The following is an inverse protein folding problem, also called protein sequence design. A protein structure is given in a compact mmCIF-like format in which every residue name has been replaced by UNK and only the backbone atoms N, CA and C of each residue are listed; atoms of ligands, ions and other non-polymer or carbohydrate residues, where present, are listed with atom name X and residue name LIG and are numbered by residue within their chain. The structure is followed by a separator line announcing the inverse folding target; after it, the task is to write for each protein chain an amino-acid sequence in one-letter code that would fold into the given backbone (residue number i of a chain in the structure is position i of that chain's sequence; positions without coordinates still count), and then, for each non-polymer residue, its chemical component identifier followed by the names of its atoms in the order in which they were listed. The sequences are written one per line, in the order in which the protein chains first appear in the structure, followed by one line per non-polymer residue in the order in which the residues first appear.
data_IF_726529324533
#
_entry.id   IF_726529324533
#
_cell.length_a   1.000
_cell.length_b   1.000
_cell.length_c   1.000
_cell.angle_alpha   90.00
_cell.angle_beta   90.00
_cell.angle_gamma   90.00
#
_symmetry.space_group_name_H-M   'P 1'
#
loop_
_entity.id
_entity.type
_entity.pdbx_description
1 polymer ?
#
# COMPACT_ATOMS: atom_id res chain seq x y z
N UNK A 1 15.61 -12.03 -21.67
CA UNK A 1 14.23 -12.80 -21.21
C UNK A 1 14.34 -13.65 -20.56
N UNK A 2 13.92 -14.33 -19.73
CA UNK A 2 14.28 -15.15 -19.02
C UNK A 2 12.67 -16.00 -19.25
N UNK A 3 12.36 -16.86 -20.53
CA UNK A 3 11.18 -17.11 -20.63
C UNK A 3 10.79 -18.37 -20.19
N UNK A 4 11.62 -18.41 -19.00
CA UNK A 4 10.76 -20.12 -18.10
C UNK A 4 10.05 -19.38 -16.85
N UNK A 5 10.37 -18.44 -16.75
CA UNK A 5 9.23 -17.94 -15.81
C UNK A 5 7.87 -17.13 -16.43
N UNK A 6 7.95 -16.90 -17.73
CA UNK A 6 6.38 -17.04 -18.33
C UNK A 6 5.91 -17.46 -18.55
N UNK A 7 5.78 -18.59 -18.69
CA UNK A 7 5.31 -19.86 -19.05
C UNK A 7 3.79 -20.16 -18.14
N UNK A 8 3.09 -19.94 -16.71
CA UNK A 8 2.67 -19.96 -16.19
C UNK A 8 1.79 -19.04 -16.20
N UNK A 9 2.53 -17.47 -16.04
CA UNK A 9 1.70 -16.38 -15.97
C UNK A 9 1.67 -15.43 -16.81
N UNK A 10 2.18 -15.36 -17.88
CA UNK A 10 2.12 -14.52 -18.89
C UNK A 10 2.89 -13.26 -17.91
N UNK A 11 3.14 -12.33 -19.24
CA UNK A 11 3.58 -10.75 -19.01
C UNK A 11 2.55 -10.24 -18.54
N UNK A 12 3.11 -9.01 -17.55
CA UNK A 12 2.39 -7.93 -17.25
C UNK A 12 2.49 -6.62 -18.02
N UNK A 13 1.59 -6.24 -18.57
CA UNK A 13 1.42 -4.90 -19.19
C UNK A 13 1.02 -3.83 -18.85
N UNK A 14 1.90 -2.73 -18.23
CA UNK A 14 1.51 -1.89 -17.79
C UNK A 14 1.48 -0.87 -18.83
N UNK A 15 0.18 0.10 -18.71
CA UNK A 15 -0.35 0.80 -19.66
C UNK A 15 -0.47 2.23 -19.22
N UNK A 16 0.32 3.28 -19.46
CA UNK A 16 0.48 4.89 -18.52
C UNK A 16 -0.14 5.85 -19.98
N UNK A 17 -0.94 6.74 -18.80
CA UNK A 17 -0.98 8.03 -20.06
C UNK A 17 -2.36 8.16 -20.42
N UNK A 18 -3.22 7.66 -19.70
CA UNK A 18 -4.84 7.20 -20.14
C UNK A 18 -5.39 8.60 -19.67
N UNK A 19 -5.23 9.69 -18.93
CA UNK A 19 -5.56 10.58 -18.14
C UNK A 19 -7.13 11.00 -19.11
N UNK A 20 -8.32 10.71 -19.17
CA UNK A 20 -9.51 10.60 -19.70
C UNK A 20 -10.32 9.43 -19.20
N UNK A 21 -11.13 9.28 -18.95
CA UNK A 21 -12.74 8.87 -18.25
C UNK A 21 -13.87 8.85 -19.76
N UNK A 22 -13.45 9.57 -20.85
CA UNK A 22 -14.37 9.71 -21.75
C UNK A 22 -14.66 8.65 -22.40
N UNK A 23 -16.05 7.96 -22.94
CA UNK A 23 -16.92 7.30 -23.79
C UNK A 23 -15.35 6.26 -24.46
N UNK A 24 -14.25 7.04 -25.36
CA UNK A 24 -13.78 6.60 -26.33
C UNK A 24 -12.40 5.97 -25.51
N UNK A 25 -11.88 6.42 -24.02
CA UNK A 25 -11.04 5.91 -23.40
C UNK A 25 -11.12 5.01 -22.61
N UNK A 26 -12.81 4.38 -22.32
CA UNK A 26 -13.30 3.58 -21.28
C UNK A 26 -13.31 2.47 -22.39
N UNK A 27 -13.60 2.64 -23.80
CA UNK A 27 -13.78 1.33 -25.02
C UNK A 27 -12.18 1.33 -25.52
N UNK A 28 -11.39 1.99 -25.38
CA UNK A 28 -10.03 1.45 -25.28
C UNK A 28 -9.32 0.65 -24.17
N UNK A 29 -9.61 0.98 -23.01
CA UNK A 29 -9.69 -0.07 -21.98
C UNK A 29 -10.00 -0.98 -21.74
N UNK A 30 -11.09 -1.42 -22.41
CA UNK A 30 -11.87 -3.04 -22.32
C UNK A 30 -11.18 -3.29 -23.75
N UNK A 31 -11.24 -2.35 -24.46
CA UNK A 31 -10.65 -3.84 -25.98
C UNK A 31 -8.82 -3.77 -25.31
N UNK A 32 -8.11 -3.22 -25.35
CA UNK A 32 -6.64 -3.63 -24.18
C UNK A 32 -6.79 -4.48 -23.69
N UNK A 33 -8.17 -4.81 -22.25
CA UNK A 33 -7.74 -6.28 -21.75
C UNK A 33 -8.08 -7.01 -22.29
N UNK A 34 -9.23 -7.07 -22.99
CA UNK A 34 -9.70 -8.01 -24.43
C UNK A 34 -8.22 -8.54 -25.33
N UNK A 35 -7.58 -7.65 -25.81
CA UNK A 35 -6.49 -8.18 -26.40
C UNK A 35 -5.40 -8.84 -25.47
N UNK A 36 -4.75 -8.27 -24.07
CA UNK A 36 -3.97 -8.97 -23.52
C UNK A 36 -4.55 -10.01 -23.03
N UNK A 37 -5.69 -10.45 -22.84
CA UNK A 37 -6.18 -11.77 -22.34
C UNK A 37 -6.09 -12.60 -23.75
N UNK A 38 -6.33 -12.43 -24.74
CA UNK A 38 -5.78 -13.28 -25.79
C UNK A 38 -4.60 -13.58 -26.20
N UNK A 39 -3.74 -12.65 -25.73
CA UNK A 39 -2.29 -12.97 -25.69
C UNK A 39 -1.92 -13.54 -24.23
N UNK A 40 -2.67 -14.06 -23.28
CA UNK A 40 -2.20 -14.50 -21.68
C UNK A 40 -1.74 -13.63 -20.85
N UNK A 41 -1.66 -12.21 -20.99
CA UNK A 41 -1.00 -11.05 -20.52
C UNK A 41 -1.83 -10.29 -19.26
N UNK A 42 -0.93 -10.27 -18.64
CA UNK A 42 -1.93 -9.39 -17.55
C UNK A 42 -2.15 -8.16 -17.53
N UNK A 43 -2.66 -7.21 -17.31
CA UNK A 43 -2.79 -5.49 -17.32
C UNK A 43 -2.65 -5.09 -16.05
N UNK A 44 -1.44 -4.28 -16.08
CA UNK A 44 -1.87 -2.77 -14.92
C UNK A 44 -1.95 -1.59 -15.83
N UNK A 45 -2.87 -0.81 -15.43
CA UNK A 45 -3.27 0.65 -15.64
C UNK A 45 -2.91 1.55 -14.86
N UNK A 46 -2.24 2.32 -16.00
CA UNK A 46 -1.40 3.79 -14.74
C UNK A 46 -2.04 4.92 -15.78
N UNK A 47 -2.45 6.07 -15.09
CA UNK A 47 -2.74 7.46 -15.57
C UNK A 47 -4.10 7.11 -16.07
N UNK A 48 -5.18 6.79 -14.90
CA UNK A 48 -6.02 5.96 -15.62
C UNK A 48 -7.51 6.64 -14.69
N UNK A 49 -8.83 6.41 -15.08
CA UNK A 49 -9.76 6.18 -14.13
C UNK A 49 -9.83 4.85 -13.26
N UNK A 50 -10.86 5.56 -12.10
CA UNK A 50 -10.54 4.21 -10.81
C UNK A 50 -11.33 3.00 -11.71
N UNK A 51 -10.96 1.98 -11.25
CA UNK A 51 -11.68 0.96 -11.62
C UNK A 51 -13.26 0.87 -11.32
N UNK A 52 -14.01 0.06 -12.45
CA UNK A 52 -15.27 -0.19 -12.88
C UNK A 52 -16.17 -0.83 -12.72
N UNK A 53 -15.26 -1.80 -11.97
CA UNK A 53 -15.62 -3.55 -12.03
C UNK A 53 -14.81 -4.57 -13.12
N UNK A 54 -14.71 -3.79 -14.13
CA UNK A 54 -13.66 -4.39 -15.56
C UNK A 54 -12.71 -5.50 -15.43
N UNK A 55 -12.15 -5.39 -13.98
CA UNK A 55 -11.04 -6.81 -13.58
C UNK A 55 -12.43 -8.19 -13.42
N UNK A 56 -13.97 -7.91 -13.23
CA UNK A 56 -14.86 -9.24 -12.62
C UNK A 56 -14.73 -9.83 -14.71
N UNK A 57 -14.72 -8.70 -15.58
CA UNK A 57 -15.15 -9.47 -16.82
C UNK A 57 -13.49 -9.83 -17.50
N UNK A 58 -12.57 -9.21 -17.16
CA UNK A 58 -11.28 -9.54 -17.28
C UNK A 58 -10.57 -9.66 -16.17
N UNK A 59 -10.45 -11.02 -15.64
CA UNK A 59 -9.85 -11.09 -14.50
C UNK A 59 -8.07 -10.76 -15.01
N UNK A 60 -7.48 -11.05 -15.93
CA UNK A 60 -6.15 -10.62 -16.47
C UNK A 60 -6.09 -9.13 -16.07
N UNK A 61 -7.02 -8.07 -15.96
CA UNK A 61 -6.32 -7.20 -15.04
C UNK A 61 -6.37 -6.81 -13.77
N UNK A 62 -4.89 -6.48 -13.34
CA UNK A 62 -4.64 -7.27 -11.94
C UNK A 62 -4.79 -5.45 -11.34
N UNK A 63 -4.53 -4.99 -11.76
CA UNK A 63 -4.35 -3.52 -11.01
C UNK A 63 -4.46 -2.27 -12.00
N UNK A 64 -5.31 -1.14 -11.04
CA UNK A 64 -5.03 0.04 -11.45
C UNK A 64 -4.84 1.46 -10.75
N UNK A 65 -3.66 2.08 -11.35
CA UNK A 65 -3.39 3.45 -10.64
C UNK A 65 -4.52 4.71 -9.94
N UNK A 66 -5.69 4.96 -10.59
CA UNK A 66 -6.74 5.75 -11.03
C UNK A 66 -6.40 6.39 -9.52
N UNK A 67 -5.87 7.39 -8.83
CA UNK A 67 -5.15 7.36 -7.43
C UNK A 67 -4.16 8.49 -7.66
N UNK A 68 -3.99 9.36 -6.40
CA UNK A 68 -2.83 10.18 -6.62
C UNK A 68 -1.88 9.17 -5.30
N UNK A 69 -1.37 8.34 -6.48
CA UNK A 69 -0.12 7.83 -5.71
C UNK A 69 1.54 8.72 -5.18
N UNK A 70 2.09 7.62 -4.82
CA UNK A 70 3.14 8.23 -4.01
C UNK A 70 4.30 8.85 -5.34
N UNK A 71 4.18 8.71 -6.29
CA UNK A 71 5.19 9.49 -7.00
C UNK A 71 4.60 10.92 -7.29
N UNK A 72 3.29 11.90 -6.63
CA UNK A 72 3.24 12.93 -6.97
C UNK A 72 3.75 13.51 -5.56
N UNK A 73 4.71 13.22 -5.00
CA UNK A 73 5.68 13.59 -4.20
C UNK A 73 6.36 14.21 -4.49
N UNK A 74 6.98 13.75 -5.67
CA UNK A 74 8.22 14.47 -6.70
C UNK A 74 8.01 15.77 -6.79
N UNK A 75 6.64 16.49 -7.38
CA UNK A 75 6.23 17.40 -7.43
C UNK A 75 5.34 18.23 -6.98
N UNK A 76 4.89 17.61 -6.06
CA UNK A 76 3.55 18.61 -5.26
C UNK A 76 4.87 18.40 -3.57
N UNK A 77 4.59 19.95 -3.18
CA UNK A 77 4.73 19.93 -1.62
C UNK A 77 3.89 19.62 -0.85
N UNK A 78 4.17 19.87 0.34
CA UNK A 78 3.25 19.40 1.57
C UNK A 78 1.81 20.68 1.42
N UNK A 79 2.07 21.85 1.15
CA UNK A 79 1.34 23.05 0.57
C UNK A 79 -0.08 22.66 -0.02
N UNK A 80 0.37 22.13 -1.21
CA UNK A 80 -0.20 21.34 -2.62
C UNK A 80 -1.20 20.06 -2.59
N UNK A 81 -0.69 19.13 -1.53
CA UNK A 81 -1.16 18.24 -1.28
C UNK A 81 -0.54 17.14 0.35
N UNK A 82 -1.80 17.27 1.26
CA UNK A 82 -0.97 16.10 2.30
C UNK A 82 -1.46 15.01 2.01
N UNK A 83 -0.51 14.33 1.75
CA UNK A 83 -0.49 12.63 1.59
C UNK A 83 -0.81 11.81 2.83
N UNK A 84 -0.02 12.56 4.06
CA UNK A 84 -0.33 11.67 5.00
C UNK A 84 -1.90 11.92 5.74
N UNK A 85 -2.79 12.88 5.13
CA UNK A 85 -4.12 12.50 5.31
C UNK A 85 -5.20 12.15 4.30
N UNK A 86 -4.11 12.13 3.10
CA UNK A 86 -5.05 11.41 1.83
C UNK A 86 -4.76 9.87 1.83
N UNK A 87 -3.76 9.38 2.54
CA UNK A 87 -3.37 7.43 2.63
C UNK A 87 -4.55 7.20 3.51
N UNK A 88 -5.10 8.26 5.09
CA UNK A 88 -5.92 7.76 5.86
C UNK A 88 -7.49 7.81 5.29
N UNK A 89 -7.76 8.61 4.26
CA UNK A 89 -8.87 8.97 3.59
C UNK A 89 -9.02 7.75 2.21
N UNK A 90 -8.39 7.61 0.88
CA UNK A 90 -8.55 6.52 0.64
C UNK A 90 -8.56 5.03 0.85
N UNK A 91 -9.12 4.32 1.81
CA UNK A 91 -9.23 2.97 1.85
C UNK A 91 -10.69 3.28 2.03
N UNK A 92 -11.47 4.00 2.22
CA UNK A 92 -13.20 4.98 2.52
C UNK A 92 -13.70 5.11 1.24
N UNK A 93 -12.82 5.44 0.34
CA UNK A 93 -13.25 5.84 -1.35
C UNK A 93 -12.56 4.94 -2.25
N UNK A 94 -11.60 5.45 -2.32
CA UNK A 94 -10.86 5.08 -3.93
C UNK A 94 -10.78 3.49 -3.66
N UNK A 95 -10.52 3.07 -2.40
CA UNK A 95 -10.15 1.24 -2.29
C UNK A 95 -11.62 0.67 -2.68
N UNK A 96 -12.81 1.19 -2.22
CA UNK A 96 -14.16 0.50 -2.29
C UNK A 96 -14.38 0.42 -4.20
N UNK A 97 -13.45 0.75 -5.39
CA UNK A 97 -13.68 0.62 -6.50
C UNK A 97 -12.87 -0.52 -6.64
N UNK A 98 -11.89 -0.70 -6.04
CA UNK A 98 -11.14 -1.98 -6.02
C UNK A 98 -9.75 -1.82 -5.81
N UNK A 99 -8.88 -2.54 -6.42
CA UNK A 99 -7.55 -2.26 -6.07
C UNK A 99 -6.92 -0.87 -6.88
N UNK A 100 -5.74 -0.70 -6.03
CA UNK A 100 -4.50 -0.04 -6.45
C UNK A 100 -3.29 0.15 -6.28
N UNK A 101 -2.93 0.58 -7.97
CA UNK A 101 -1.24 0.63 -7.67
C UNK A 101 -0.87 1.97 -6.92
N UNK A 102 -0.55 2.36 -5.64
CA UNK A 102 -0.31 3.35 -5.15
C UNK A 102 1.22 3.68 -5.33
N UNK A 103 2.01 2.81 -5.51
CA UNK A 103 3.31 3.04 -5.65
C UNK A 103 4.23 3.26 -4.27
N UNK A 104 3.51 2.63 -3.40
CA UNK A 104 4.42 2.33 -1.80
C UNK A 104 5.54 2.12 -1.57
N UNK A 105 6.32 2.63 -0.45
CA UNK A 105 7.55 1.89 -0.02
C UNK A 105 8.48 2.91 -0.32
N UNK A 106 8.41 3.98 0.03
CA UNK A 106 9.67 4.98 -0.04
C UNK A 106 10.53 4.67 0.92
N UNK A 107 11.86 4.72 0.88
CA UNK A 107 12.68 4.10 1.98
C UNK A 107 13.60 5.77 2.15
N UNK A 108 12.95 7.04 1.44
CA UNK A 108 12.93 8.28 2.45
C UNK A 108 12.22 8.72 2.43
N UNK A 109 11.86 9.23 4.03
CA UNK A 109 10.53 9.99 4.37
C UNK A 109 10.88 10.95 5.36
N UNK A 110 9.78 11.85 5.70
CA UNK A 110 10.20 13.20 5.48
C UNK A 110 9.02 13.40 6.73
N UNK A 111 9.56 14.06 7.95
CA UNK A 111 8.35 14.57 9.03
C UNK A 111 7.71 15.70 8.69
N UNK A 112 6.61 15.88 9.20
CA UNK A 112 5.92 17.09 8.77
C UNK A 112 7.07 18.60 8.73
N UNK A 113 6.51 19.37 7.61
CA UNK A 113 7.75 20.56 7.52
C UNK A 113 8.90 20.14 6.88
N UNK A 114 9.43 19.01 6.94
CA UNK A 114 10.68 18.53 5.87
C UNK A 114 10.20 17.89 4.57
N UNK A 115 9.52 17.55 4.19
CA UNK A 115 8.99 17.01 2.33
C UNK A 115 9.78 18.30 1.91
N UNK A 116 10.29 17.58 0.53
CA UNK A 116 10.99 18.44 -0.28
C UNK A 116 10.48 17.74 -1.56
N UNK A 117 9.52 18.43 -2.67
CA UNK A 117 9.81 17.94 -3.87
C UNK A 117 10.59 17.72 -4.81
N UNK A 118 11.51 17.05 -5.06
CA UNK A 118 12.63 16.59 -5.60
C UNK A 118 12.67 15.34 -6.45
N UNK A 119 12.00 15.61 -7.46
CA UNK A 119 12.46 14.65 -8.73
C UNK A 119 13.47 13.94 -9.01
N UNK A 120 14.73 13.81 -8.80
CA UNK A 120 15.80 13.16 -8.54
C UNK A 120 15.83 12.04 -6.92
N UNK A 121 15.43 13.08 -6.17
CA UNK A 121 15.45 12.27 -4.68
C UNK A 121 14.09 12.18 -4.22
N UNK A 122 12.96 11.83 -4.63
CA UNK A 122 11.61 11.63 -3.90
C UNK A 122 11.95 11.11 -2.71
N UNK A 123 10.76 11.96 -1.65
CA UNK A 123 10.55 10.90 -0.35
C UNK A 123 9.12 11.00 -0.43
N UNK A 124 9.08 10.10 0.52
CA UNK A 124 7.36 10.49 1.36
C UNK A 124 6.91 11.30 2.42
N UNK A 125 5.81 11.56 2.42
CA UNK A 125 5.52 12.02 3.64
C UNK A 125 5.23 11.33 4.61
N UNK A 126 5.65 11.91 6.38
CA UNK A 126 4.79 10.84 7.38
C UNK A 126 6.10 9.91 7.71
N UNK A 127 5.81 9.22 7.90
CA UNK A 127 7.01 8.18 9.20
C UNK A 127 7.31 6.91 8.11
N UNK A 128 8.10 6.21 8.43
CA UNK A 128 9.02 4.83 8.08
C UNK A 128 7.90 3.95 8.04
N UNK A 129 7.46 3.80 8.80
CA UNK A 129 6.53 2.88 9.54
C UNK A 129 5.20 2.75 8.65
N UNK A 130 4.73 4.04 8.60
CA UNK A 130 3.91 4.34 7.59
C UNK A 130 3.97 3.72 6.41
N UNK A 131 4.88 3.74 5.69
CA UNK A 131 4.94 3.46 4.54
C UNK A 131 4.81 1.53 3.85
N UNK A 132 5.55 1.29 5.48
CA UNK A 132 5.48 -0.32 5.86
C UNK A 132 4.27 -0.86 5.99
N UNK A 133 3.23 0.28 6.79
CA UNK A 133 1.49 -0.26 7.10
C UNK A 133 0.86 -0.16 5.62
N UNK A 134 1.11 0.74 4.65
CA UNK A 134 0.30 0.68 3.37
C UNK A 134 0.05 -0.56 2.54
N UNK A 135 1.20 -1.46 2.64
CA UNK A 135 1.40 -3.18 1.89
C UNK A 135 0.12 -3.58 2.65
N UNK A 136 -0.30 -3.71 3.99
CA UNK A 136 -1.22 -4.10 4.46
C UNK A 136 -2.85 -3.73 4.70
N UNK A 137 -2.80 -1.90 4.48
CA UNK A 137 -3.79 -1.17 4.32
C UNK A 137 -4.16 -1.27 2.99
N UNK A 138 -3.58 -1.37 1.70
CA UNK A 138 -4.17 -1.16 0.70
C UNK A 138 -4.24 -2.47 -0.01
N UNK A 139 -5.16 -2.39 -0.85
CA UNK A 139 -5.19 -3.84 -1.55
C UNK A 139 -4.85 -3.50 -3.09
N UNK A 140 -3.87 -4.15 -3.23
CA UNK A 140 -2.98 -4.35 -4.30
C UNK A 140 -2.69 -5.98 -4.74
N UNK A 141 -2.96 -6.53 -5.28
CA UNK A 141 -2.44 -7.82 -6.06
C UNK A 141 -1.18 -7.85 -6.79
N UNK A 142 -0.75 -6.75 -7.20
CA UNK A 142 0.51 -6.53 -7.99
C UNK A 142 0.47 -5.05 -7.52
N UNK A 143 2.02 -4.76 -6.75
CA UNK A 143 2.61 -3.50 -5.91
C UNK A 143 4.07 -3.19 -6.96
N UNK A 144 3.52 -1.97 -7.94
CA UNK A 144 4.88 -1.45 -8.07
C UNK A 144 5.99 -0.80 -6.74
N UNK A 145 7.01 -1.63 -6.98
CA UNK A 145 8.08 -0.45 -5.39
C UNK A 145 8.41 0.94 -5.98
N UNK A 146 8.05 1.72 -5.18
CA UNK A 146 8.80 3.21 -5.77
C UNK A 146 9.99 3.62 -5.70
N UNK A 147 10.74 3.39 -5.06
CA UNK A 147 12.26 3.40 -4.79
C UNK A 147 12.87 2.83 -5.40
N UNK A 148 14.49 2.87 -5.21
CA UNK A 148 15.59 2.61 -6.23
C UNK A 148 16.14 1.48 -5.50
N UNK A 149 16.63 0.47 -6.27
CA UNK A 149 17.15 -0.90 -5.57
C UNK A 149 18.01 -0.54 -4.97
N UNK A 150 18.99 0.54 -4.89
CA UNK A 150 19.98 0.70 -3.93
C UNK A 150 19.97 1.34 -2.65
N UNK A 151 18.62 1.81 -2.23
CA UNK A 151 17.48 2.42 -1.09
C UNK A 151 17.20 1.41 -0.16
N UNK A 152 16.53 -0.11 -1.25
CA UNK A 152 15.61 -1.16 -0.56
C UNK A 152 17.46 -1.99 0.01
N UNK A 153 18.03 -2.15 -1.07
CA UNK A 153 19.70 -3.01 -0.15
C UNK A 153 20.08 -2.16 0.84
N UNK A 154 20.18 -0.93 1.33
CA UNK A 154 20.77 -0.08 2.64
C UNK A 154 19.14 -0.43 3.52
N UNK A 155 18.30 -0.63 3.37
CA UNK A 155 17.42 -0.30 4.72
C UNK A 155 16.47 -2.22 4.52
N UNK A 156 17.31 -3.20 4.55
CA UNK A 156 17.24 -4.21 4.40
C UNK A 156 15.93 -5.07 5.12
N UNK A 157 16.25 -4.29 6.85
CA UNK A 157 14.93 -4.63 7.47
C UNK A 157 13.57 -4.98 6.69
N UNK A 158 13.88 -3.18 6.51
CA UNK A 158 12.00 -2.81 6.20
C UNK A 158 11.74 -3.81 4.13
N UNK A 159 12.85 -3.71 3.63
CA UNK A 159 12.63 -4.68 2.28
C UNK A 159 12.58 -6.08 2.50
N UNK A 160 13.32 -6.91 3.52
CA UNK A 160 12.55 -7.62 3.79
C UNK A 160 11.08 -8.46 4.43
N UNK A 161 10.68 -6.94 5.55
CA UNK A 161 9.14 -6.83 5.54
C UNK A 161 8.23 -6.76 4.29
N UNK A 162 9.01 -6.06 4.09
CA UNK A 162 8.08 -5.69 2.19
C UNK A 162 7.47 -7.06 1.62
N UNK A 163 8.87 -7.54 1.37
CA UNK A 163 8.90 -8.69 0.60
C UNK A 163 8.21 -9.96 0.84
N UNK A 164 8.03 -10.32 2.35
CA UNK A 164 6.95 -11.40 3.14
C UNK A 164 5.66 -10.60 3.01
N UNK A 165 5.58 -9.48 2.90
CA UNK A 165 3.75 -9.20 2.84
C UNK A 165 3.36 -9.92 1.76
N UNK A 166 2.56 -10.79 1.81
CA UNK A 166 1.44 -11.16 0.88
C UNK A 166 0.55 -10.46 -0.21
N UNK A 167 0.34 -10.53 -1.23
CA UNK A 167 -0.51 -9.48 -1.98
C UNK A 167 -1.92 -9.89 -2.23
N UNK A 168 -2.30 -10.96 -1.70
CA UNK A 168 -3.41 -11.70 -1.90
C UNK A 168 -4.02 -12.23 -0.69
N UNK A 169 -5.42 -12.06 -0.11
CA UNK A 169 -5.81 -11.98 1.27
C UNK A 169 -6.84 -13.04 1.28
N UNK A 170 -6.96 -14.38 1.84
CA UNK A 170 -8.28 -14.82 2.54
C UNK A 170 -9.34 -14.16 3.33
N UNK A 171 -8.56 -13.05 4.31
CA UNK A 171 -9.74 -12.37 5.08
C UNK A 171 -9.30 -10.98 5.35
N UNK A 172 -9.97 -10.29 5.54
CA UNK A 172 -9.87 -8.74 5.65
C UNK A 172 -11.06 -8.54 7.31
N UNK A 173 -10.30 -7.81 8.11
CA UNK A 173 -10.83 -7.72 9.43
C UNK A 173 -10.67 -6.43 9.48
N UNK A 174 -11.97 -5.54 10.02
CA UNK A 174 -11.91 -4.06 9.83
C UNK A 174 -11.58 -3.67 11.73
N UNK A 175 -10.48 -3.30 12.28
CA UNK A 175 -10.49 -2.65 13.59
C UNK A 175 -10.54 -1.44 14.03
N UNK A 176 -10.51 -0.50 12.83
CA UNK A 176 -10.95 0.51 14.05
C UNK A 176 -10.79 1.46 12.49
N UNK A 177 -11.38 2.89 12.18
CA UNK A 177 -11.37 3.67 11.57
C UNK A 177 -12.05 4.82 11.53
N UNK A 178 -11.78 6.36 11.00
CA UNK A 178 -12.27 7.40 11.09
C UNK A 178 -11.89 8.22 9.66
N UNK A 179 -12.80 8.37 8.77
CA UNK A 179 -12.43 9.36 7.58
C UNK A 179 -11.58 10.33 7.56
N UNK A 180 -10.34 10.45 6.91
CA UNK A 180 -9.42 11.61 7.23
C UNK A 180 -8.28 11.50 8.58
N UNK A 181 -8.59 10.42 9.46
CA UNK A 181 -8.13 10.65 10.63
C UNK A 181 -6.90 9.14 11.00
N UNK A 182 -8.42 8.11 10.54
CA UNK A 182 -7.23 6.88 10.80
C UNK A 182 -7.65 6.23 10.39
N UNK A 183 -6.95 4.89 10.15
CA UNK A 183 -7.56 2.86 9.66
C UNK A 183 -6.46 2.23 10.40
N UNK A 184 -7.02 1.06 10.75
CA UNK A 184 -6.57 0.02 11.49
C UNK A 184 -7.03 -1.21 10.64
N UNK A 185 -6.60 -2.19 9.83
CA UNK A 185 -7.48 -3.14 9.88
C UNK A 185 -6.27 -4.09 9.68
N UNK A 186 -7.35 -5.93 9.83
CA UNK A 186 -6.29 -7.12 10.12
C UNK A 186 -6.39 -8.01 8.56
N UNK A 187 -5.22 -8.07 8.25
CA UNK A 187 -5.49 -9.52 6.96
C UNK A 187 -5.10 -10.65 7.14
N UNK A 188 -5.63 -11.68 6.55
CA UNK A 188 -4.44 -12.98 6.59
C UNK A 188 -4.34 -13.52 5.38
N UNK A 189 -3.82 -14.57 5.91
CA UNK A 189 -2.73 -15.28 4.54
C UNK A 189 -2.18 -16.22 5.23
N UNK A 190 -3.20 -17.38 4.48
CA UNK A 190 -2.87 -18.71 5.15
C UNK A 190 -2.95 -18.90 6.68
N UNK A 191 -1.90 -18.97 7.46
CA UNK A 191 -2.13 -18.96 8.73
C UNK A 191 -1.56 -17.53 9.53
N UNK A 192 -1.10 -16.37 8.57
CA UNK A 192 -0.74 -15.71 9.07
C UNK A 192 -1.09 -14.39 9.20
N UNK A 193 -1.68 -14.07 9.89
CA UNK A 193 -1.73 -12.32 10.41
C UNK A 193 -1.19 -11.70 9.79
N UNK A 194 -1.26 -9.66 9.66
CA UNK A 194 -1.40 -9.03 8.93
C UNK A 194 -1.65 -7.59 9.31
N UNK A 195 -1.43 -6.76 10.33
CA UNK A 195 -2.41 -5.67 10.81
C UNK A 195 -1.67 -4.03 10.10
N UNK A 196 -2.02 -3.51 9.63
CA UNK A 196 -1.79 -2.32 8.73
C UNK A 196 -2.36 -1.06 10.07
N UNK A 197 -1.94 -0.04 10.48
CA UNK A 197 -2.39 1.24 11.05
C UNK A 197 -1.67 2.46 11.17
N UNK A 198 -2.82 3.11 10.21
CA UNK A 198 -2.46 4.66 9.78
C UNK A 198 -2.77 5.71 10.34
N UNK A 199 -2.42 6.30 10.92
CA UNK A 199 -2.89 7.92 11.41
C UNK A 199 -2.54 9.14 10.66
N UNK A 200 -3.34 10.15 10.74
CA UNK A 200 -2.87 11.48 10.03
C UNK A 200 -1.99 12.10 10.72
N UNK A 201 -1.25 13.50 10.72
CA UNK A 201 -0.49 14.16 11.20
C UNK A 201 -1.04 14.32 13.07
N UNK A 202 -2.34 13.90 13.54
CA UNK A 202 -2.86 13.76 14.77
C UNK A 202 -1.80 12.66 15.35
N UNK A 203 -0.90 12.09 16.05
CA UNK A 203 -0.96 11.33 17.12
C UNK A 203 -1.99 10.63 17.67
N UNK A 204 -2.42 8.79 17.96
CA UNK A 204 -3.32 8.94 18.49
C UNK A 204 -2.72 7.35 19.10
N UNK A 205 -3.49 7.01 20.27
CA UNK A 205 -3.55 5.48 20.73
C UNK A 205 -4.91 4.88 20.26
N UNK A 206 -4.75 3.39 20.52
CA UNK A 206 -5.71 2.77 19.85
C UNK A 206 -5.64 1.48 20.30
N UNK A 207 -7.01 1.00 20.94
CA UNK A 207 -6.94 -0.70 21.71
C UNK A 207 -7.41 -1.33 20.50
N UNK A 208 -6.61 -2.35 20.11
CA UNK A 208 -6.97 -3.08 18.89
C UNK A 208 -7.69 -4.03 19.59
N UNK A 209 -8.83 -4.97 19.53
CA UNK A 209 -8.87 -6.26 19.72
C UNK A 209 -8.74 -7.44 18.52
N UNK A 210 -7.79 -8.33 18.86
CA UNK A 210 -7.40 -9.33 18.30
C UNK A 210 -7.99 -10.84 18.29
N UNK A 211 -9.08 -10.68 19.08
CA UNK A 211 -9.84 -12.36 19.23
C UNK A 211 -9.61 -12.81 17.83
N UNK A 212 -10.16 -12.26 16.54
CA UNK A 212 -10.36 -12.65 15.89
C UNK A 212 -9.23 -13.86 15.15
N UNK A 213 -7.80 -13.94 16.29
CA UNK A 213 -6.77 -14.33 16.22
C UNK A 213 -6.97 -16.41 15.98
N UNK A 214 -8.26 -16.61 16.74
CA UNK A 214 -8.33 -17.80 17.35
C UNK A 214 -7.22 -17.87 18.65
N UNK A 215 -8.15 -19.61 19.41
CA UNK A 215 -7.17 -20.03 19.63
C UNK A 215 -5.35 -19.99 19.74
N UNK A 216 -4.69 -20.73 20.62
CA UNK A 216 -3.39 -20.40 20.20
C UNK A 216 -2.02 -19.65 21.17
N UNK A 217 -1.22 -20.27 20.59
CA UNK A 217 0.01 -18.72 20.90
C UNK A 217 0.46 -18.38 19.78
N UNK A 218 0.65 -16.91 19.88
CA UNK A 218 1.00 -15.85 18.40
C UNK A 218 2.23 -15.15 18.82
N UNK A 219 2.77 -15.27 18.05
CA UNK A 219 4.16 -13.76 18.07
C UNK A 219 3.55 -12.70 17.51
N UNK A 220 3.96 -11.74 18.18
CA UNK A 220 3.68 -10.10 17.19
C UNK A 220 4.95 -9.79 16.96
N UNK A 221 5.68 -9.58 15.47
CA UNK A 221 6.39 -8.40 15.19
C UNK A 221 6.20 -7.39 14.75
N UNK A 222 6.57 -6.97 15.70
CA UNK A 222 5.78 -5.10 15.66
C UNK A 222 6.94 -3.93 15.31
N UNK A 223 6.92 -3.30 14.03
CA UNK A 223 7.10 -2.15 13.60
C UNK A 223 6.58 -1.13 13.85
N UNK A 224 6.92 -0.20 14.34
CA UNK A 224 6.26 1.12 15.29
C UNK A 224 7.36 2.05 15.11
N UNK A 225 7.24 2.84 15.45
CA UNK A 225 7.83 4.51 15.02
C UNK A 225 8.00 4.94 16.30
N UNK A 226 9.45 5.47 15.96
CA UNK A 226 11.25 5.25 17.33
C UNK A 226 10.60 6.66 17.93
N UNK A 227 10.86 7.10 18.85
CA UNK A 227 11.20 7.97 19.81
C UNK A 227 11.72 9.28 19.11
N UNK A 228 12.11 9.50 17.87
CA UNK A 228 12.15 10.81 17.27
C UNK A 228 11.82 10.83 16.09
N UNK A 229 10.62 9.70 15.67
CA UNK A 229 10.07 10.09 14.16
C UNK A 229 9.47 10.80 13.78
N UNK A 230 8.93 12.50 14.48
CA UNK A 230 8.69 13.32 14.69
C UNK A 230 9.58 14.77 13.98
N UNK A 231 10.90 14.27 14.25
CA UNK A 231 11.90 14.19 13.41
C UNK A 231 12.56 13.73 12.60
N UNK A 232 12.69 12.65 12.86
CA UNK A 232 13.68 12.01 12.23
C UNK A 232 12.44 10.60 11.30
N UNK A 233 11.58 11.01 10.62
CA UNK A 233 10.74 10.14 10.08
C UNK A 233 10.86 8.51 9.53
N UNK A 234 12.34 8.70 9.46
CA UNK A 234 13.09 7.40 9.02
C UNK A 234 13.22 6.47 11.02
N UNK A 235 12.86 6.78 11.40
CA UNK A 235 13.11 6.68 13.29
C UNK A 235 12.05 5.46 13.49
N UNK A 236 12.51 4.00 13.76
CA UNK A 236 11.30 3.36 13.71
C UNK A 236 12.21 2.15 14.47
N UNK A 237 10.89 1.24 15.41
CA UNK A 237 11.93 0.24 16.08
C UNK A 237 11.17 -0.71 15.96
N UNK A 238 11.87 -1.73 15.83
CA UNK A 238 11.00 -3.73 15.42
C UNK A 238 11.46 -3.92 16.47
N UNK A 239 10.15 -4.70 16.76
CA UNK A 239 9.86 -5.37 18.31
C UNK A 239 9.50 -6.92 17.90
N UNK A 240 9.89 -7.95 18.94
CA UNK A 240 9.03 -9.43 18.56
C UNK A 240 8.30 -9.64 20.46
N UNK A 241 7.48 -9.69 20.33
CA UNK A 241 6.70 -9.84 21.48
C UNK A 241 5.82 -10.90 21.43
N UNK A 242 5.27 -11.74 22.46
CA UNK A 242 3.81 -12.17 22.38
C UNK A 242 2.72 -11.82 22.47
N UNK A 243 1.57 -12.15 21.81
CA UNK A 243 0.35 -11.65 21.46
C UNK A 243 0.02 -11.58 23.16
N UNK A 244 -0.68 -10.73 23.76
CA UNK A 244 -1.42 -11.05 25.10
C UNK A 244 -2.45 -11.52 25.03
N UNK A 245 -2.62 -12.50 26.12
CA UNK A 245 -3.49 -13.30 26.56
C UNK A 245 -5.02 -13.36 26.56
N UNK A 246 -5.67 -11.42 26.50
CA UNK A 246 -6.32 -10.96 26.83
C UNK A 246 -7.00 -10.48 25.36
N UNK A 247 -6.21 -10.76 24.55
CA UNK A 247 -6.25 -10.78 22.60
C UNK A 247 -6.59 -8.99 22.77
N UNK A 248 -5.84 -8.46 23.19
CA UNK A 248 -6.15 -6.72 23.64
C UNK A 248 -4.48 -6.07 22.98
N UNK A 249 -4.58 -5.29 22.41
CA UNK A 249 -3.05 -4.81 21.76
C UNK A 249 -3.22 -3.01 21.76
N UNK A 250 -2.63 -2.60 22.67
CA UNK A 250 -2.45 -0.89 22.56
C UNK A 250 -1.49 -0.48 21.80
N UNK A 251 -1.71 0.80 20.97
CA UNK A 251 -0.79 0.41 19.90
C UNK A 251 -0.83 2.58 20.12
N UNK A 252 0.41 2.81 19.64
CA UNK A 252 0.69 4.26 19.16
C UNK A 252 1.08 4.38 18.02
N UNK A 253 0.81 5.85 17.37
CA UNK A 253 0.57 5.47 15.94
C UNK A 253 0.79 7.63 15.77
#
# INVERSE_FOLDING_TARGET
RDRSVSRGLGDVYKRQFLDRDDQEMVNFVYKASEVCAKYKMLVDFHGVFKPTGLQRTYPNVLNYEGVNGLEQMKWSSEKEFDMVTYDVTIPFIRMIAGPMDYTQGAMRNAARGNHRSVNSEPMSQGTRCRQLATYVIFESPFNMLCDAPSNYRREKECTEFISNIPTIWDETVSLAGKVSEYVAIARRHGNDWYIGALTNWTPRELDLDLSFLGEGDYTLELFKDGINADRAARDYKKEVIPVPTDRKLKIHM
#
